data_IF_730230437927
#
_entry.id   IF_730230437927
#
_cell.length_a   1.000
_cell.length_b   1.000
_cell.length_c   1.000
_cell.angle_alpha   90.00
_cell.angle_beta   90.00
_cell.angle_gamma   90.00
#
_symmetry.space_group_name_H-M   'P 1'
#
loop_
_entity.id
_entity.type
_entity.pdbx_description
1 polymer ?
#
# COMPACT_ATOMS: atom_id res chain seq x y z
N UNK A 1 10.36 -19.49 18.58
CA UNK A 1 11.92 -19.47 19.60
C UNK A 1 11.83 -17.88 20.38
N UNK A 2 12.01 -18.21 21.93
CA UNK A 2 12.64 -17.47 22.54
C UNK A 2 12.41 -15.78 22.50
N UNK A 3 11.68 -15.29 22.88
CA UNK A 3 11.11 -13.87 23.29
C UNK A 3 12.75 -13.80 24.73
N UNK A 4 13.43 -12.90 24.66
CA UNK A 4 14.69 -13.14 26.20
C UNK A 4 13.70 -12.52 27.17
N UNK A 5 13.78 -12.35 28.04
CA UNK A 5 13.96 -12.07 29.63
C UNK A 5 14.28 -10.46 29.91
N UNK A 6 14.50 -9.32 28.43
CA UNK A 6 14.54 -8.38 29.19
C UNK A 6 13.76 -7.24 29.43
N UNK A 7 14.35 -5.62 29.68
CA UNK A 7 13.47 -4.80 30.10
C UNK A 7 12.60 -4.31 28.33
N UNK A 8 11.61 -4.47 28.20
CA UNK A 8 11.01 -3.98 26.63
C UNK A 8 11.32 -2.53 26.79
N UNK A 9 12.00 -2.01 26.17
CA UNK A 9 12.28 -0.14 25.77
C UNK A 9 10.80 -0.22 24.76
N UNK A 10 9.37 0.25 25.08
CA UNK A 10 8.63 0.36 24.31
C UNK A 10 9.57 0.85 22.56
N UNK A 11 9.94 0.07 21.51
CA UNK A 11 10.06 0.14 20.29
C UNK A 11 8.61 1.22 19.21
N UNK A 12 9.30 1.91 19.17
CA UNK A 12 8.27 3.13 18.43
C UNK A 12 8.16 2.84 17.12
N UNK A 13 7.49 1.29 16.58
CA UNK A 13 6.92 1.15 14.91
C UNK A 13 6.30 1.94 14.43
N UNK A 14 6.57 2.03 13.13
CA UNK A 14 5.86 2.97 12.23
C UNK A 14 4.88 2.36 11.23
N UNK A 15 3.93 2.07 11.53
CA UNK A 15 2.70 0.77 11.05
C UNK A 15 2.27 0.75 9.66
N UNK A 16 2.92 0.17 8.34
CA UNK A 16 3.09 0.08 7.15
C UNK A 16 2.04 0.32 6.64
N UNK A 17 1.36 -0.90 7.05
CA UNK A 17 -0.57 -1.12 6.70
C UNK A 17 -0.16 -2.27 5.61
N UNK A 18 1.47 -2.88 5.00
CA UNK A 18 1.59 -3.69 4.50
C UNK A 18 0.71 -4.99 4.73
N UNK A 19 0.48 -6.26 4.13
CA UNK A 19 0.46 -7.45 4.40
C UNK A 19 1.60 -7.83 3.95
N UNK A 20 2.66 -8.81 4.77
CA UNK A 20 3.95 -9.59 3.93
C UNK A 20 3.93 -10.91 4.73
N UNK A 21 4.70 -11.92 4.10
CA UNK A 21 4.59 -13.42 4.72
C UNK A 21 5.90 -13.15 4.88
N UNK A 22 6.75 -13.80 5.48
CA UNK A 22 8.21 -14.15 6.44
C UNK A 22 8.75 -15.80 6.29
N UNK A 23 9.67 -16.36 5.72
CA UNK A 23 9.99 -17.32 5.81
C UNK A 23 10.89 -17.71 6.58
N UNK A 24 11.66 -18.92 6.44
CA UNK A 24 11.99 -19.66 7.78
C UNK A 24 13.68 -18.66 7.73
N UNK A 25 14.01 -18.54 7.22
CA UNK A 25 15.68 -17.89 6.85
C UNK A 25 14.91 -16.43 7.19
N UNK A 26 13.68 -15.59 7.72
CA UNK A 26 13.41 -14.44 7.72
C UNK A 26 13.65 -13.32 6.80
N UNK A 27 12.96 -13.85 5.42
CA UNK A 27 13.15 -13.26 4.66
C UNK A 27 11.33 -12.69 4.60
N UNK A 28 11.09 -10.97 4.07
CA UNK A 28 9.88 -10.59 4.14
C UNK A 28 9.15 -10.67 2.28
N UNK A 29 7.98 -11.24 2.06
CA UNK A 29 7.78 -11.20 0.59
C UNK A 29 6.06 -10.25 0.84
N UNK A 30 6.81 -9.81 0.34
CA UNK A 30 5.35 -8.37 -0.09
C UNK A 30 4.16 -9.38 -0.55
N UNK A 31 2.62 -9.22 -0.03
CA UNK A 31 1.38 -10.17 -0.23
C UNK A 31 0.48 -9.14 -0.94
N UNK A 32 0.60 -7.89 -0.18
CA UNK A 32 -0.66 -6.70 -0.68
C UNK A 32 -0.81 -5.63 0.58
N UNK A 33 -1.49 -4.92 0.59
CA UNK A 33 -2.10 -4.04 1.51
C UNK A 33 -3.34 -4.17 1.66
N UNK A 34 -4.00 -3.93 2.97
CA UNK A 34 -4.97 -3.69 3.56
C UNK A 34 -5.98 -2.73 2.72
N UNK A 35 -5.33 -1.60 2.86
CA UNK A 35 -5.61 -0.24 2.30
C UNK A 35 -5.70 0.20 0.91
N UNK A 36 -6.71 0.76 0.22
CA UNK A 36 -6.93 1.28 -1.16
C UNK A 36 -5.72 1.55 -1.80
N UNK A 37 -4.47 1.83 -0.89
CA UNK A 37 -3.77 2.70 -1.29
C UNK A 37 -2.46 1.88 -3.11
N UNK A 38 -2.59 2.39 -3.69
CA UNK A 38 -1.92 1.87 -5.08
C UNK A 38 -0.30 1.82 -5.18
N UNK A 39 0.26 1.04 -5.26
CA UNK A 39 1.59 1.12 -5.51
C UNK A 39 1.86 1.20 -7.42
N UNK A 40 2.42 2.36 -8.24
CA UNK A 40 2.41 2.42 -9.45
C UNK A 40 4.18 3.09 -9.27
N UNK A 41 4.86 1.83 -10.46
CA UNK A 41 6.48 2.20 -10.53
C UNK A 41 7.26 2.30 -9.23
N UNK A 42 6.80 2.02 -8.03
CA UNK A 42 7.12 2.12 -6.77
C UNK A 42 6.61 3.80 -6.21
N UNK A 43 5.96 4.39 -6.70
CA UNK A 43 5.00 5.55 -6.06
C UNK A 43 4.21 4.60 -5.30
N UNK A 44 3.85 5.75 -4.02
CA UNK A 44 2.44 4.79 -3.29
C UNK A 44 1.22 6.02 -3.49
N UNK A 45 0.35 5.78 -4.46
CA UNK A 45 -0.48 6.83 -4.46
C UNK A 45 -2.14 6.46 -4.33
N UNK A 46 -2.67 7.70 -3.48
CA UNK A 46 -4.04 7.24 -2.59
C UNK A 46 -5.08 7.36 -3.84
N UNK A 47 -5.77 6.49 -4.19
CA UNK A 47 -7.44 6.51 -5.24
C UNK A 47 -7.91 7.82 -4.79
N UNK A 48 -8.14 8.26 -3.76
CA UNK A 48 -8.93 9.56 -3.46
C UNK A 48 -8.11 11.06 -3.80
N UNK A 49 -6.83 11.09 -3.95
CA UNK A 49 -6.08 11.70 -4.24
C UNK A 49 -6.24 12.13 -6.29
N UNK A 50 -6.52 10.74 -6.90
CA UNK A 50 -7.03 11.12 -7.85
C UNK A 50 -8.56 11.64 -8.51
N UNK A 51 -9.57 10.90 -7.80
CA UNK A 51 -10.67 11.30 -7.95
C UNK A 51 -11.20 12.71 -7.43
N UNK A 52 -10.22 13.19 -6.54
CA UNK A 52 -10.78 14.69 -5.81
C UNK A 52 -10.14 15.60 -7.22
N UNK A 53 -8.70 15.07 -8.11
CA UNK A 53 -8.46 15.88 -9.54
C UNK A 53 -9.16 15.86 -10.04
N UNK A 54 -9.99 15.22 -10.07
CA UNK A 54 -10.90 14.49 -11.66
C UNK A 54 -12.36 15.28 -10.99
N UNK A 55 -12.43 15.12 -9.88
CA UNK A 55 -14.11 16.05 -9.61
C UNK A 55 -13.56 17.70 -9.44
N UNK A 56 -12.75 17.79 -9.46
CA UNK A 56 -11.69 19.30 -9.77
C UNK A 56 -12.82 19.90 -10.77
N UNK A 57 -12.32 19.12 -12.07
CA UNK A 57 -12.33 19.42 -13.55
C UNK A 57 -13.80 20.00 -13.91
N UNK A 58 -14.58 19.04 -13.15
CA UNK A 58 -16.02 19.53 -13.10
C UNK A 58 -16.72 18.89 -14.49
N UNK A 59 -16.11 17.89 -15.41
CA UNK A 59 -16.25 17.27 -16.28
C UNK A 59 -16.89 15.70 -15.94
N UNK A 60 -16.54 15.37 -14.86
CA UNK A 60 -17.52 13.98 -14.05
C UNK A 60 -17.95 14.10 -13.21
N UNK A 61 -19.38 13.28 -13.40
CA UNK A 61 -20.06 13.59 -11.96
C UNK A 61 -19.83 12.56 -10.55
N UNK A 62 -19.22 11.43 -11.47
CA UNK A 62 -18.86 10.43 -10.31
C UNK A 62 -17.54 9.76 -10.75
N UNK A 63 -16.65 9.13 -10.20
CA UNK A 63 -15.63 8.15 -10.53
C UNK A 63 -14.95 7.32 -9.13
N UNK A 64 -14.56 6.53 -9.52
CA UNK A 64 -13.48 5.44 -8.58
C UNK A 64 -12.18 5.15 -9.26
N UNK A 65 -11.05 5.89 -8.43
CA UNK A 65 -9.70 5.34 -8.92
C UNK A 65 -9.75 4.13 -8.07
N UNK A 66 -8.74 3.00 -8.95
CA UNK A 66 -8.44 1.54 -8.74
C UNK A 66 -7.51 1.33 -9.72
N UNK A 67 -6.80 0.36 -8.68
CA UNK A 67 -5.33 -0.35 -9.38
C UNK A 67 -5.53 -1.36 -9.99
N UNK A 68 -5.09 -1.86 -11.35
CA UNK A 68 -4.78 -3.05 -11.98
C UNK A 68 -3.66 -3.27 -12.36
N UNK A 69 -3.27 -4.80 -12.15
CA UNK A 69 -2.00 -5.44 -12.57
C UNK A 69 -1.35 -5.11 -13.95
N UNK A 70 0.08 -4.59 -13.60
CA UNK A 70 0.59 -4.02 -14.75
C UNK A 70 1.82 -4.64 -14.86
N UNK A 71 2.45 -5.28 -15.83
CA UNK A 71 3.62 -5.66 -16.01
C UNK A 71 4.92 -5.13 -15.74
N UNK A 72 4.71 -3.57 -15.94
CA UNK A 72 6.12 -3.14 -16.14
C UNK A 72 5.77 -1.97 -14.68
N UNK A 73 4.74 -1.69 -14.16
CA UNK A 73 4.47 -0.66 -13.15
C UNK A 73 4.19 -1.23 -11.41
N UNK A 74 3.86 -2.54 -11.75
CA UNK A 74 3.52 -3.34 -10.95
C UNK A 74 1.75 -3.10 -10.48
N UNK A 75 1.32 -1.49 -10.64
CA UNK A 75 0.03 -1.53 -10.64
C UNK A 75 -0.23 -0.24 -11.54
N UNK A 76 -1.01 -0.05 -12.65
CA UNK A 76 -1.59 0.83 -13.71
C UNK A 76 -2.46 1.59 -12.61
N UNK A 77 -2.76 2.66 -12.83
CA UNK A 77 -4.15 3.62 -12.02
C UNK A 77 -5.22 3.43 -12.82
N UNK A 78 -6.54 3.30 -13.09
CA UNK A 78 -7.17 3.07 -13.77
C UNK A 78 -8.66 3.72 -12.99
N UNK A 79 -9.84 4.95 -13.66
CA UNK A 79 -10.91 5.58 -13.46
C UNK A 79 -11.76 5.16 -14.06
#
# INVERSE_FOLDING_TARGET
PGREAGLQLPEYAVFSGDTVRMDEDGFLYFIGRRDEMMKTSGYRVSPTEVEEILYATKLVGECVAFGVDHPALGQAIQV
#
